data_IF_269214773344
#
_entry.id   IF_269214773344
#
_cell.length_a   1.000
_cell.length_b   1.000
_cell.length_c   1.000
_cell.angle_alpha   90.00
_cell.angle_beta   90.00
_cell.angle_gamma   90.00
#
_symmetry.space_group_name_H-M   'P 1'
#
loop_
_entity.id
_entity.type
_entity.pdbx_description
1 polymer ?
#
# COMPACT_ATOMS: atom_id res chain seq x y z
N UNK A 1 1.40 -3.26 19.30
CA UNK A 1 2.54 -4.12 18.89
C UNK A 1 2.37 -4.42 17.35
N UNK A 2 3.47 -4.12 16.41
CA UNK A 2 3.67 -4.25 15.13
C UNK A 2 3.85 -5.16 14.63
N UNK A 3 3.60 -5.48 13.62
CA UNK A 3 3.69 -7.12 12.50
C UNK A 3 4.98 -6.24 11.84
N UNK A 4 5.96 -7.22 11.90
CA UNK A 4 7.37 -6.60 10.42
C UNK A 4 7.12 -7.59 9.82
N UNK A 5 6.75 -6.93 8.10
CA UNK A 5 6.99 -7.69 6.83
C UNK A 5 8.48 -8.23 6.81
N UNK A 6 8.33 -9.59 5.37
CA UNK A 6 9.38 -10.24 5.13
C UNK A 6 10.59 -9.24 4.55
N UNK A 7 10.58 -7.91 4.54
CA UNK A 7 10.95 -7.10 3.67
C UNK A 7 11.84 -6.24 4.59
N UNK A 8 11.48 -6.11 5.91
CA UNK A 8 11.88 -5.54 7.41
C UNK A 8 10.95 -4.10 7.51
N UNK A 9 10.03 -3.91 6.71
CA UNK A 9 8.93 -2.84 6.84
C UNK A 9 7.94 -3.26 7.80
N UNK A 10 7.62 -2.21 8.86
CA UNK A 10 6.65 -2.40 9.94
C UNK A 10 5.81 -1.59 9.72
N UNK A 11 4.49 -2.57 9.58
CA UNK A 11 2.89 -2.06 9.99
C UNK A 11 2.86 -2.72 11.25
N UNK A 12 2.06 -1.38 11.40
CA UNK A 12 0.91 -2.00 12.93
C UNK A 12 0.22 -2.39 12.67
N UNK A 13 0.15 -3.74 12.79
CA UNK A 13 -0.82 -5.11 13.05
C UNK A 13 -0.97 -5.36 14.29
N UNK A 14 -2.01 -5.56 14.51
CA UNK A 14 -2.69 -6.27 15.46
C UNK A 14 -2.64 -8.08 15.07
N UNK A 15 -1.76 -8.49 15.49
CA UNK A 15 -1.35 -10.11 15.23
C UNK A 15 -1.49 -11.16 15.89
N UNK A 16 -2.52 -12.05 16.27
CA UNK A 16 -2.81 -12.90 16.94
C UNK A 16 -2.20 -13.64 18.02
N UNK A 17 -0.83 -14.02 17.69
CA UNK A 17 0.06 -14.50 17.76
C UNK A 17 1.81 -14.45 17.28
N UNK A 18 2.39 -15.06 17.97
CA UNK A 18 4.13 -15.10 17.11
C UNK A 18 4.23 -16.29 15.82
N UNK A 19 3.87 -16.15 15.27
CA UNK A 19 3.71 -16.74 13.66
C UNK A 19 3.99 -16.50 12.41
N UNK A 20 4.39 -16.97 11.65
CA UNK A 20 4.24 -15.97 10.11
C UNK A 20 2.54 -15.85 9.91
N UNK A 21 1.99 -14.50 9.31
CA UNK A 21 1.50 -14.36 9.49
C UNK A 21 1.04 -13.96 8.05
N UNK A 22 -0.34 -14.38 7.48
CA UNK A 22 -0.44 -13.24 5.96
C UNK A 22 -1.36 -11.87 6.23
N UNK A 23 -1.08 -10.74 5.81
CA UNK A 23 -1.28 -9.47 6.03
C UNK A 23 -2.40 -9.52 4.82
N UNK A 24 -3.46 -9.35 4.10
CA UNK A 24 -4.31 -9.28 3.85
C UNK A 24 -4.90 -7.57 3.78
N UNK A 25 -4.56 -6.45 2.85
CA UNK A 25 -4.69 -4.97 2.68
C UNK A 25 -5.40 -4.75 1.82
N UNK A 26 -6.62 -4.15 2.39
CA UNK A 26 -7.84 -3.39 1.82
C UNK A 26 -7.42 -2.39 0.74
N UNK A 27 -7.15 -2.41 -0.77
CA UNK A 27 -6.47 -1.60 -1.56
C UNK A 27 -7.15 -0.28 -1.84
N UNK A 28 -8.85 -0.73 -1.31
CA UNK A 28 -9.26 0.64 -1.36
C UNK A 28 -9.04 1.53 -0.17
N UNK A 29 -8.89 1.10 0.79
CA UNK A 29 -8.11 2.08 1.97
C UNK A 29 -6.84 2.38 2.05
N UNK A 30 -6.31 2.08 1.25
CA UNK A 30 -4.41 2.58 0.95
C UNK A 30 -4.52 3.59 0.21
N UNK A 31 -3.41 4.75 0.78
CA UNK A 31 -3.14 6.11 -0.07
C UNK A 31 -1.75 6.46 -0.02
N UNK A 32 -1.33 7.13 -1.36
CA UNK A 32 0.07 7.64 -1.37
C UNK A 32 0.14 9.01 -0.95
N UNK A 33 1.24 8.22 0.58
CA UNK A 33 1.44 9.60 0.97
C UNK A 33 3.14 10.11 1.54
N UNK A 34 3.66 10.62 1.56
CA UNK A 34 5.07 10.91 1.62
C UNK A 34 5.94 10.16 3.49
N UNK A 35 5.00 10.34 3.81
CA UNK A 35 5.09 9.85 5.33
C UNK A 35 4.56 8.47 5.33
N UNK A 36 3.91 7.82 4.65
CA UNK A 36 3.41 6.66 4.25
C UNK A 36 4.31 5.14 5.12
N UNK A 37 4.17 4.12 5.78
CA UNK A 37 4.98 3.12 6.09
C UNK A 37 5.40 2.06 5.16
N UNK A 38 5.11 1.98 4.05
CA UNK A 38 5.45 0.60 3.00
C UNK A 38 5.66 1.58 1.77
N UNK A 39 7.00 0.87 1.49
CA UNK A 39 7.87 1.74 -0.04
C UNK A 39 7.29 0.54 -0.89
N UNK A 40 7.37 1.35 -2.22
CA UNK A 40 7.22 0.93 -3.84
C UNK A 40 7.39 1.35 -4.32
N UNK A 41 7.46 0.69 -5.82
CA UNK A 41 7.75 1.33 -7.09
C UNK A 41 6.63 1.51 -8.03
N UNK A 42 6.56 2.62 -8.12
CA UNK A 42 5.11 2.74 -9.48
C UNK A 42 5.51 1.96 -10.66
N UNK A 43 4.44 0.67 -11.12
CA UNK A 43 4.70 0.48 -12.20
C UNK A 43 3.76 0.73 -13.41
N UNK A 44 2.71 1.67 -12.68
CA UNK A 44 1.82 1.38 -14.00
C UNK A 44 0.78 2.64 -13.33
N UNK A 45 0.21 3.53 -13.95
CA UNK A 45 -1.04 4.21 -13.55
C UNK A 45 -1.99 4.05 -14.28
N UNK A 46 -3.37 3.81 -13.64
CA UNK A 46 -4.83 3.63 -14.55
C UNK A 46 -5.93 4.83 -14.33
N UNK A 47 -6.33 5.24 -14.89
CA UNK A 47 -7.29 6.35 -15.20
C UNK A 47 -8.40 5.61 -14.97
N UNK A 48 -9.87 5.88 -13.93
CA UNK A 48 -11.10 5.05 -13.88
C UNK A 48 -11.97 6.19 -13.56
N UNK A 49 -12.63 6.54 -14.68
CA UNK A 49 -13.35 8.03 -14.17
C UNK A 49 -13.04 8.82 -13.69
N UNK A 50 -13.46 8.84 -12.23
CA UNK A 50 -12.85 9.98 -11.06
C UNK A 50 -11.72 9.61 -9.90
N UNK A 51 -11.28 8.18 -10.60
CA UNK A 51 -10.01 7.73 -9.68
C UNK A 51 -9.16 7.13 -10.49
N UNK A 52 -7.95 7.38 -9.65
CA UNK A 52 -6.56 7.15 -10.85
C UNK A 52 -6.25 5.54 -9.47
N UNK A 53 -5.88 4.60 -10.11
CA UNK A 53 -5.30 3.37 -9.56
C UNK A 53 -3.76 3.19 -9.85
N UNK A 54 -3.00 3.22 -9.22
CA UNK A 54 -1.36 2.90 -9.13
C UNK A 54 -1.13 1.38 -8.58
N UNK A 55 -0.73 1.02 -9.59
CA UNK A 55 0.13 -0.22 -9.66
C UNK A 55 1.54 -0.01 -9.24
N UNK A 56 1.77 -0.83 -7.93
CA UNK A 56 2.75 -0.64 -7.22
C UNK A 56 3.66 -1.85 -7.24
N UNK A 57 5.10 -1.94 -7.28
CA UNK A 57 5.67 -3.10 -6.92
C UNK A 57 5.96 -3.03 -5.29
N UNK A 58 6.17 -3.81 -4.77
CA UNK A 58 6.02 -3.65 -3.19
C UNK A 58 7.65 -4.40 -2.86
N UNK A 59 8.50 -4.70 -2.03
CA UNK A 59 9.43 -5.66 -1.63
C UNK A 59 9.66 -6.43 -2.96
N UNK A 60 9.51 -5.96 -4.37
CA UNK A 60 10.15 -7.04 -5.42
C UNK A 60 8.55 -8.07 -5.42
N UNK A 61 7.60 -7.93 -5.04
CA UNK A 61 5.94 -8.45 -5.12
C UNK A 61 5.26 -7.00 -5.67
N UNK A 62 4.85 -7.86 -7.50
CA UNK A 62 3.66 -6.67 -8.48
C UNK A 62 2.59 -7.13 -7.71
N UNK A 63 1.05 -6.29 -8.37
CA UNK A 63 -0.06 -6.42 -8.00
C UNK A 63 -0.58 -5.51 -6.65
N UNK A 64 0.02 -4.79 -5.93
CA UNK A 64 -0.03 -3.51 -5.14
C UNK A 64 -1.22 -2.94 -5.91
N UNK A 65 -1.98 -2.80 -5.31
CA UNK A 65 -3.19 -1.08 -5.98
C UNK A 65 -3.45 -0.10 -5.45
N UNK A 66 -3.37 0.91 -5.29
CA UNK A 66 -3.93 2.26 -4.66
C UNK A 66 -4.79 2.57 -5.69
N UNK A 67 -5.68 3.16 -4.51
CA UNK A 67 -6.79 4.08 -5.41
C UNK A 67 -6.92 5.53 -5.00
N UNK A 68 -6.47 5.89 -5.25
CA UNK A 68 -7.19 8.01 -5.02
C UNK A 68 -8.20 8.48 -6.13
N UNK A 69 -8.91 9.31 -5.27
CA UNK A 69 -9.86 9.86 -5.95
C UNK A 69 -9.47 11.03 -6.83
N UNK A 70 -9.31 11.87 -8.03
CA UNK A 70 -9.08 12.87 -9.03
C UNK A 70 -9.88 14.11 -8.35
N UNK A 71 -9.88 13.67 -6.49
CA UNK A 71 -10.65 15.59 -6.02
C UNK A 71 -9.44 16.31 -6.62
N UNK A 72 -9.90 17.24 -6.71
CA UNK A 72 -9.23 18.96 -6.90
C UNK A 72 -7.37 18.84 -7.09
N UNK A 73 -7.14 18.25 -8.04
CA UNK A 73 -5.66 19.29 -8.28
C UNK A 73 -4.43 18.16 -7.80
N UNK A 74 -5.00 16.74 -7.17
CA UNK A 74 -4.27 15.91 -7.05
C UNK A 74 -3.58 15.14 -8.69
N UNK A 75 -2.77 15.95 -9.24
CA UNK A 75 -1.98 14.96 -10.57
C UNK A 75 -0.88 14.86 -9.29
N UNK A 76 -0.86 13.56 -9.91
CA UNK A 76 0.33 12.40 -8.74
C UNK A 76 1.57 13.35 -9.66
N UNK A 77 2.46 13.79 -9.45
CA UNK A 77 4.13 14.25 -10.08
C UNK A 77 4.83 12.81 -10.29
N UNK A 78 4.39 11.47 -9.86
CA UNK A 78 4.86 10.39 -10.25
C UNK A 78 4.35 9.58 -11.40
N UNK A 79 5.49 9.29 -12.29
CA UNK A 79 5.75 8.55 -12.86
C UNK A 79 5.58 7.02 -13.03
N UNK A 80 6.17 6.10 -13.75
CA UNK A 80 6.25 4.41 -13.35
C UNK A 80 7.53 4.55 -13.57
N UNK A 81 8.47 3.85 -12.49
CA UNK A 81 9.69 3.87 -12.35
C UNK A 81 9.98 4.90 -10.82
N UNK A 82 9.01 5.46 -10.41
CA UNK A 82 9.24 6.67 -9.14
C UNK A 82 8.96 5.42 -8.11
N UNK A 83 9.95 5.96 -6.81
CA UNK A 83 9.60 5.45 -5.49
C UNK A 83 8.31 6.45 -5.06
N UNK A 84 7.75 5.59 -4.37
CA UNK A 84 6.55 6.22 -3.91
C UNK A 84 6.18 5.56 -2.22
N UNK A 85 5.71 6.34 -1.33
CA UNK A 85 5.61 5.61 0.09
C UNK A 85 3.68 5.48 0.49
N UNK A 86 3.27 4.28 0.72
CA UNK A 86 2.12 4.11 0.68
C UNK A 86 1.60 3.96 2.66
N UNK A 87 0.75 4.98 2.93
CA UNK A 87 0.26 5.12 4.23
C UNK A 87 -0.88 3.78 4.17
N UNK A 88 -0.80 2.83 5.13
CA UNK A 88 -1.67 1.72 5.51
C UNK A 88 -2.68 1.89 6.60
N UNK A 89 -3.75 2.76 6.84
CA UNK A 89 -3.95 2.45 7.92
C UNK A 89 -4.46 1.23 9.02
N UNK A 90 -3.98 1.12 10.10
CA UNK A 90 -4.46 -0.25 10.90
C UNK A 90 -5.97 -0.59 10.69
N UNK A 91 -7.02 0.01 9.79
CA UNK A 91 -7.90 -0.28 9.85
C UNK A 91 -8.61 -1.05 8.59
N UNK A 92 -7.30 -1.17 7.79
CA UNK A 92 -7.19 -1.61 6.42
C UNK A 92 -6.79 -2.93 6.40
N UNK A 93 -5.84 -3.36 7.73
CA UNK A 93 -4.89 -4.72 7.62
C UNK A 93 -5.86 -5.81 8.02
N UNK A 94 -5.74 -6.96 7.66
CA UNK A 94 -6.36 -8.13 8.25
C UNK A 94 -5.51 -8.75 8.46
N UNK A 95 -5.06 -9.37 9.32
CA UNK A 95 -4.27 -10.44 9.68
C UNK A 95 -5.19 -11.49 9.77
N UNK A 96 -4.66 -13.08 8.66
CA UNK A 96 -4.89 -13.96 8.54
C UNK A 96 -4.13 -14.81 8.87
N UNK A 97 -4.24 -15.78 10.34
CA UNK A 97 -3.46 -16.79 10.81
C UNK A 97 -3.71 -17.68 10.10
N UNK A 98 -2.81 -18.70 9.88
CA UNK A 98 -3.11 -20.00 9.51
C UNK A 98 -3.60 -20.69 10.19
#
# INVERSE_FOLDING_TARGET
DGGRRADGQRLAATTPGSGAVTLAIRPERTELAADGQLEGVLENIVYVGTDTVYHLNVAGQPGFRVRQQNRDGARCPHSPGAKVRVRIPAAAIRVLAE
#
